data_IF_845930086624
#
_entry.id   IF_845930086624
#
_cell.length_a   1.000
_cell.length_b   1.000
_cell.length_c   1.000
_cell.angle_alpha   90.00
_cell.angle_beta   90.00
_cell.angle_gamma   90.00
#
_symmetry.space_group_name_H-M   'P 1'
#
loop_
_entity.id
_entity.type
_entity.pdbx_description
1 polymer ?
#
# COMPACT_ATOMS: atom_id res chain seq x y z
N UNK A 1 4.93 21.48 -1.87
CA UNK A 1 5.70 20.36 -2.16
C UNK A 1 5.82 20.19 -3.88
N UNK A 2 7.29 19.93 -3.92
CA UNK A 2 7.16 19.42 -5.31
C UNK A 2 6.50 18.92 -6.34
N UNK A 3 5.95 19.25 -7.14
CA UNK A 3 5.15 18.68 -8.14
C UNK A 3 5.18 16.56 -8.25
N UNK A 4 4.83 16.06 -7.60
CA UNK A 4 4.49 14.20 -7.93
C UNK A 4 5.11 14.08 -9.55
N UNK A 5 5.55 13.62 -9.99
CA UNK A 5 5.97 13.13 -11.41
C UNK A 5 5.77 11.92 -11.90
N UNK A 6 5.18 11.40 -12.49
CA UNK A 6 5.30 9.78 -12.94
C UNK A 6 6.65 9.42 -13.40
N UNK A 7 6.83 8.14 -12.81
CA UNK A 7 8.35 7.64 -13.20
C UNK A 7 8.48 7.13 -14.59
N UNK A 8 9.44 7.61 -15.44
CA UNK A 8 8.86 6.96 -16.66
C UNK A 8 10.31 5.43 -16.82
N UNK A 9 9.54 5.07 -17.41
CA UNK A 9 10.71 4.10 -17.95
C UNK A 9 11.38 4.09 -18.89
N UNK A 10 13.05 3.31 -19.10
CA UNK A 10 13.59 3.22 -19.79
C UNK A 10 13.62 2.29 -21.38
N UNK A 11 13.52 3.27 -22.43
CA UNK A 11 13.10 2.49 -23.82
C UNK A 11 13.80 1.07 -23.45
N UNK A 12 13.09 0.12 -24.21
CA UNK A 12 13.39 -1.37 -24.46
C UNK A 12 12.37 -2.02 -23.05
N UNK A 13 12.33 -1.69 -21.78
CA UNK A 13 12.08 -2.33 -20.74
C UNK A 13 10.24 -1.95 -21.05
N UNK A 14 9.80 -3.11 -21.31
CA UNK A 14 8.28 -3.66 -21.67
C UNK A 14 7.25 -4.16 -20.27
N UNK A 15 7.68 -3.85 -19.49
CA UNK A 15 7.17 -3.61 -18.09
C UNK A 15 5.30 -3.15 -18.04
N UNK A 16 4.50 -4.32 -17.85
CA UNK A 16 3.38 -3.78 -17.72
C UNK A 16 2.98 -3.23 -16.39
N UNK A 17 1.80 -2.55 -16.38
CA UNK A 17 1.34 -1.83 -15.01
C UNK A 17 2.06 -2.90 -13.49
N UNK A 18 1.12 -3.98 -13.57
CA UNK A 18 1.06 -5.20 -12.94
C UNK A 18 2.65 -6.02 -12.81
N UNK A 19 3.73 -5.94 -14.19
CA UNK A 19 4.95 -6.46 -13.68
C UNK A 19 5.78 -5.05 -13.07
N UNK A 20 5.63 -3.55 -13.23
CA UNK A 20 6.29 -2.77 -12.50
C UNK A 20 5.83 -2.95 -11.18
N UNK A 21 4.61 -3.09 -10.56
CA UNK A 21 4.45 -3.00 -9.32
C UNK A 21 4.95 -4.41 -8.69
N UNK A 22 5.09 -5.56 -8.98
CA UNK A 22 5.72 -6.74 -9.00
C UNK A 22 6.93 -6.29 -8.63
N UNK A 23 7.82 -5.97 -9.84
CA UNK A 23 9.04 -5.70 -9.82
C UNK A 23 9.63 -4.59 -8.88
N UNK A 24 8.88 -3.29 -8.40
CA UNK A 24 9.13 -2.47 -7.31
C UNK A 24 8.64 -2.51 -6.28
N UNK A 25 7.95 -4.11 -5.74
CA UNK A 25 7.45 -4.30 -4.24
C UNK A 25 8.09 -5.36 -4.00
N UNK A 26 9.29 -5.90 -4.74
CA UNK A 26 10.32 -7.47 -4.68
C UNK A 26 11.02 -6.49 -3.39
N UNK A 27 11.78 -5.45 -3.56
CA UNK A 27 12.20 -5.18 -2.02
C UNK A 27 12.44 -3.62 -1.75
N UNK A 28 12.60 -2.59 -0.68
CA UNK A 28 12.51 -1.43 -0.31
C UNK A 28 13.05 -0.85 -0.96
N UNK A 29 14.32 -1.36 -1.47
CA UNK A 29 15.29 -0.25 -2.62
C UNK A 29 14.43 0.07 -3.59
N UNK A 30 13.87 -0.58 -4.39
CA UNK A 30 13.13 -0.53 -5.44
C UNK A 30 11.70 0.49 -5.28
N UNK A 31 11.16 0.21 -4.40
CA UNK A 31 10.38 0.75 -3.78
C UNK A 31 10.72 2.57 -3.33
N UNK A 32 11.86 2.76 -3.16
CA UNK A 32 12.39 3.86 -2.31
C UNK A 32 13.17 4.93 -3.82
N UNK A 33 13.44 4.17 -4.83
CA UNK A 33 14.25 4.50 -6.26
C UNK A 33 13.07 4.83 -6.37
N UNK A 34 11.53 4.21 -6.79
CA UNK A 34 10.71 4.75 -7.27
C UNK A 34 9.99 6.09 -6.56
N UNK A 35 10.09 6.18 -5.54
CA UNK A 35 9.73 7.26 -4.42
C UNK A 35 10.66 8.47 -4.61
N UNK A 36 11.85 8.02 -5.22
CA UNK A 36 12.94 8.98 -5.09
C UNK A 36 12.58 9.84 -6.89
N UNK A 37 12.02 8.72 -8.00
CA UNK A 37 11.40 9.19 -8.99
C UNK A 37 10.70 10.36 -9.27
N UNK A 38 9.22 10.15 -7.89
CA UNK A 38 9.00 10.44 -8.71
C UNK A 38 8.85 12.07 -7.29
N UNK A 39 9.60 12.09 -6.27
CA UNK A 39 9.52 13.72 -6.31
C UNK A 39 10.70 14.13 -6.31
N UNK A 40 12.24 13.13 -6.32
CA UNK A 40 13.59 14.08 -6.34
C UNK A 40 13.70 14.98 -7.81
N UNK A 41 14.47 15.66 -7.74
CA UNK A 41 14.95 16.47 -8.57
C UNK A 41 15.73 15.43 -9.59
N UNK A 42 15.78 16.20 -10.89
CA UNK A 42 16.19 15.54 -11.96
C UNK A 42 17.81 16.32 -12.32
N UNK A 43 18.49 15.51 -11.89
CA UNK A 43 20.32 16.10 -12.01
C UNK A 43 20.81 16.44 -13.31
N UNK A 44 21.32 17.25 -13.12
CA UNK A 44 21.97 18.12 -14.46
C UNK A 44 22.97 17.46 -15.12
N UNK A 45 23.58 16.49 -13.78
CA UNK A 45 25.12 15.71 -14.59
C UNK A 45 24.53 14.08 -14.38
N UNK A 46 24.71 13.31 -15.33
CA UNK A 46 23.68 11.79 -14.89
C UNK A 46 25.49 11.31 -14.07
N UNK A 47 24.66 10.28 -12.91
CA UNK A 47 25.50 9.43 -12.29
C UNK A 47 26.22 8.39 -12.99
N UNK A 48 27.42 7.90 -12.99
CA UNK A 48 28.24 6.90 -13.42
C UNK A 48 27.40 5.54 -13.77
N UNK A 49 26.41 5.29 -12.52
CA UNK A 49 24.99 4.39 -12.72
C UNK A 49 24.21 4.84 -14.12
N UNK A 50 24.01 5.95 -14.23
CA UNK A 50 22.48 6.27 -15.37
C UNK A 50 23.52 6.22 -16.97
N UNK A 51 24.75 6.61 -16.90
CA UNK A 51 25.70 6.76 -18.35
C UNK A 51 26.01 5.34 -18.20
N UNK A 52 26.18 4.40 -17.84
CA UNK A 52 25.81 2.31 -17.67
C UNK A 52 24.55 1.92 -18.15
N UNK A 53 23.78 2.84 -17.99
CA UNK A 53 22.40 2.42 -18.63
C UNK A 53 21.66 1.36 -17.49
N UNK A 54 22.40 2.01 -16.34
CA UNK A 54 21.45 0.77 -15.31
C UNK A 54 20.42 1.14 -14.61
N UNK A 55 19.42 0.12 -14.36
CA UNK A 55 18.08 -0.02 -13.42
C UNK A 55 17.19 0.50 -14.43
N UNK A 56 15.43 0.47 -13.73
CA UNK A 56 14.66 0.69 -14.96
C UNK A 56 14.04 1.95 -15.15
N UNK A 57 14.65 3.23 -14.85
CA UNK A 57 14.04 4.85 -15.03
C UNK A 57 15.20 5.32 -16.22
N UNK A 58 14.26 6.36 -17.13
CA UNK A 58 14.91 6.92 -17.86
C UNK A 58 15.62 8.25 -17.65
N UNK A 59 15.42 8.73 -16.35
CA UNK A 59 16.28 10.04 -15.82
C UNK A 59 16.92 9.75 -14.37
N UNK A 60 17.99 10.32 -14.09
CA UNK A 60 18.98 10.75 -13.30
C UNK A 60 18.38 11.28 -12.57
N UNK A 61 17.43 11.00 -11.21
CA UNK A 61 17.15 11.66 -10.14
C UNK A 61 17.60 11.72 -8.54
N UNK A 62 17.63 12.96 -8.34
CA UNK A 62 18.49 13.09 -6.57
C UNK A 62 17.42 13.79 -5.56
N UNK A 63 17.74 13.09 -4.22
CA UNK A 63 16.81 13.62 -3.45
C UNK A 63 17.89 14.71 -2.66
N UNK A 64 17.43 16.19 -2.90
CA UNK A 64 18.98 16.68 -1.87
C UNK A 64 17.93 16.84 -0.60
N UNK A 65 18.16 15.97 0.19
CA UNK A 65 18.00 16.32 1.99
C UNK A 65 19.45 16.65 2.60
N UNK A 66 19.28 17.65 3.13
CA UNK A 66 20.68 18.37 3.90
C UNK A 66 21.06 17.13 4.69
N UNK A 67 22.36 16.20 4.56
CA UNK A 67 22.59 15.23 5.36
C UNK A 67 22.79 14.02 5.25
N UNK A 68 22.09 13.80 4.06
CA UNK A 68 21.77 12.57 3.08
C UNK A 68 23.02 12.35 2.36
N UNK A 69 23.51 11.31 1.60
CA UNK A 69 24.06 10.76 0.72
C UNK A 69 23.65 11.20 -0.86
N UNK A 70 24.30 11.43 -1.68
CA UNK A 70 23.61 12.34 -3.13
C UNK A 70 23.19 10.83 -3.75
N UNK A 71 22.51 10.00 -3.34
CA UNK A 71 22.27 8.62 -4.34
C UNK A 71 21.19 8.86 -5.38
N UNK A 72 21.73 8.25 -6.40
CA UNK A 72 20.58 8.52 -7.65
C UNK A 72 19.75 7.20 -7.50
N UNK A 73 18.54 7.42 -8.10
CA UNK A 73 17.53 6.53 -7.89
C UNK A 73 17.97 5.29 -8.29
N UNK A 74 18.73 5.20 -9.10
CA UNK A 74 19.23 3.57 -9.82
C UNK A 74 20.10 2.74 -9.12
N UNK A 75 21.01 3.29 -8.41
CA UNK A 75 22.26 2.98 -7.75
C UNK A 75 21.76 2.05 -6.49
N UNK A 76 20.40 1.98 -5.77
CA UNK A 76 19.81 1.44 -4.88
C UNK A 76 19.05 0.18 -5.21
N UNK A 77 18.44 -0.04 -6.75
CA UNK A 77 18.10 -1.27 -7.50
C UNK A 77 19.06 -1.95 -7.78
N UNK A 78 20.27 -2.25 -8.13
CA UNK A 78 21.58 -2.99 -8.66
C UNK A 78 22.29 -3.64 -7.44
N UNK A 79 21.72 -3.78 -6.31
CA UNK A 79 22.60 -4.34 -5.26
C UNK A 79 22.55 -6.30 -5.17
N UNK A 80 21.88 -6.66 -6.17
CA UNK A 80 22.26 -7.94 -6.99
C UNK A 80 23.46 -8.24 -7.90
N UNK A 81 24.68 -8.37 -6.82
CA UNK A 81 25.90 -8.91 -7.42
C UNK A 81 26.93 -8.03 -7.99
N UNK A 82 27.44 -7.02 -7.84
CA UNK A 82 28.81 -6.41 -7.70
C UNK A 82 29.64 -5.58 -6.91
N UNK A 83 30.59 -6.24 -6.59
CA UNK A 83 31.03 -5.48 -5.34
C UNK A 83 31.89 -4.35 -5.94
N UNK A 84 31.53 -2.74 -6.05
CA UNK A 84 32.74 -1.45 -5.98
C UNK A 84 33.25 -1.37 -4.95
N UNK A 85 34.38 -1.31 -5.06
CA UNK A 85 35.35 -0.87 -3.91
C UNK A 85 35.10 0.37 -3.66
N UNK A 86 34.55 0.95 -2.97
CA UNK A 86 33.81 1.99 -2.25
C UNK A 86 35.22 2.37 -1.01
N UNK A 87 36.31 3.19 -1.76
CA UNK A 87 37.17 3.70 -0.74
C UNK A 87 36.32 5.37 -0.55
N UNK A 88 35.24 5.08 0.22
CA UNK A 88 34.76 6.75 1.07
C UNK A 88 34.15 5.74 2.48
N UNK A 89 33.91 6.81 3.56
CA UNK A 89 33.41 5.70 4.79
C UNK A 89 32.30 5.54 4.47
N UNK A 90 32.06 4.19 4.57
CA UNK A 90 30.52 3.47 5.28
C UNK A 90 30.34 4.39 6.25
N UNK A 91 28.99 5.20 6.31
CA UNK A 91 28.73 5.55 7.11
C UNK A 91 28.60 4.57 8.44
N UNK A 92 29.30 4.80 9.36
CA UNK A 92 29.62 4.02 10.66
C UNK A 92 28.13 3.52 10.92
N UNK A 93 27.47 2.32 11.05
CA UNK A 93 26.15 1.52 11.18
C UNK A 93 27.05 1.77 12.81
N UNK A 94 26.32 2.47 13.30
CA UNK A 94 26.75 3.02 15.34
C UNK A 94 26.18 4.84 14.93
N UNK A 95 26.37 5.73 14.16
CA UNK A 95 26.18 6.69 14.50
C UNK A 95 24.73 7.04 15.21
N UNK A 96 24.81 7.92 16.43
CA UNK A 96 23.84 7.69 17.04
C UNK A 96 22.66 8.12 16.34
N UNK A 97 22.54 9.01 15.37
CA UNK A 97 21.55 9.73 14.39
C UNK A 97 20.92 8.49 13.67
N UNK A 98 21.54 8.00 13.18
CA UNK A 98 20.75 6.32 12.10
C UNK A 98 20.44 6.13 13.21
N UNK A 99 20.27 5.91 14.48
CA UNK A 99 19.59 4.72 15.44
C UNK A 99 18.60 5.75 16.10
N UNK A 100 18.89 6.76 16.21
CA UNK A 100 17.22 7.78 16.74
C UNK A 100 16.45 7.63 15.55
N UNK A 101 16.63 8.08 13.98
CA UNK A 101 15.68 8.21 12.88
C UNK A 101 15.37 6.77 12.95
N UNK A 102 15.78 5.88 12.91
CA UNK A 102 15.37 4.29 13.16
C UNK A 102 14.15 3.94 14.19
N UNK A 103 14.14 4.45 15.32
CA UNK A 103 13.87 4.36 16.34
C UNK A 103 12.20 5.46 16.35
N UNK A 104 12.31 6.38 15.57
CA UNK A 104 11.22 7.18 14.94
C UNK A 104 10.78 6.75 13.72
N UNK A 105 11.13 5.47 13.06
CA UNK A 105 10.19 5.37 11.93
C UNK A 105 9.72 3.74 12.26
N UNK A 106 9.85 3.23 13.78
CA UNK A 106 9.46 2.13 14.11
C UNK A 106 7.76 2.39 14.13
N UNK A 107 7.21 3.66 14.92
CA UNK A 107 6.07 4.08 14.75
C UNK A 107 5.06 3.98 13.52
N UNK A 108 5.87 4.29 12.52
CA UNK A 108 5.46 4.16 10.84
C UNK A 108 5.51 2.90 10.85
N UNK A 109 6.34 2.37 10.85
CA UNK A 109 5.81 1.27 10.14
C UNK A 109 5.01 0.11 11.07
N UNK A 110 5.09 0.19 12.06
CA UNK A 110 3.83 -0.33 12.90
C UNK A 110 2.39 0.09 12.11
N UNK A 111 2.43 1.53 12.19
CA UNK A 111 0.99 1.78 11.57
C UNK A 111 0.60 1.53 10.13
N UNK A 112 0.95 1.99 9.39
CA UNK A 112 0.98 0.67 8.10
C UNK A 112 0.95 -0.53 8.00
N UNK A 113 1.74 -1.04 9.15
CA UNK A 113 1.18 -2.76 8.94
C UNK A 113 -0.20 -2.89 10.00
N UNK A 114 -0.63 -2.29 10.73
CA UNK A 114 -2.39 -2.06 11.13
C UNK A 114 -2.99 -2.03 10.64
N UNK A 115 -2.83 -1.09 9.65
CA UNK A 115 -3.40 -0.41 9.04
C UNK A 115 -4.16 -1.20 7.64
N UNK A 116 -2.86 -1.93 6.75
CA UNK A 116 -2.65 -2.88 6.02
C UNK A 116 -3.69 -4.07 6.63
N UNK A 117 -3.49 -4.55 7.60
CA UNK A 117 -4.25 -5.63 8.65
C UNK A 117 -5.90 -5.74 8.20
N UNK A 118 -5.88 -4.56 8.96
CA UNK A 118 -7.07 -4.01 9.43
C UNK A 118 -7.43 -3.70 7.98
N UNK A 119 -7.43 -3.32 6.33
CA UNK A 119 -7.81 -3.28 5.61
C UNK A 119 -8.09 -4.68 5.18
N UNK A 120 -7.82 -5.34 5.57
CA UNK A 120 -7.47 -6.88 4.39
C UNK A 120 -8.70 -7.79 5.39
N UNK A 121 -8.87 -7.23 6.87
CA UNK A 121 -10.01 -7.60 7.45
C UNK A 121 -11.42 -6.84 7.23
N UNK A 122 -11.39 -5.64 6.68
CA UNK A 122 -12.63 -4.64 6.04
C UNK A 122 -12.66 -5.52 4.77
N UNK A 123 -12.14 -6.21 4.21
CA UNK A 123 -12.41 -6.80 2.68
C UNK A 123 -12.93 -8.44 3.13
N UNK A 124 -12.33 -8.70 3.90
CA UNK A 124 -12.75 -9.87 4.03
C UNK A 124 -14.29 -9.96 5.11
N UNK A 125 -14.65 -8.92 5.80
CA UNK A 125 -15.88 -8.80 6.40
C UNK A 125 -17.25 -8.29 4.70
N UNK A 126 -16.70 -7.41 4.21
CA UNK A 126 -17.42 -7.06 2.85
C UNK A 126 -17.67 -8.36 2.12
N UNK A 127 -16.79 -8.97 1.90
CA UNK A 127 -16.93 -10.61 1.03
C UNK A 127 -17.93 -11.58 1.84
N UNK A 128 -17.83 -11.24 3.32
CA UNK A 128 -18.55 -12.20 3.96
C UNK A 128 -20.08 -11.56 4.31
N UNK A 129 -20.46 -10.56 3.94
CA UNK A 129 -21.43 -9.66 3.74
C UNK A 129 -22.35 -9.76 2.93
N UNK A 130 -21.17 -9.56 1.52
CA UNK A 130 -21.69 -9.83 -0.07
C UNK A 130 -22.64 -11.60 -0.51
N UNK A 131 -21.67 -12.31 0.22
CA UNK A 131 -22.36 -13.64 0.50
C UNK A 131 -23.82 -13.94 0.75
N UNK A 132 -23.64 -13.26 2.15
CA UNK A 132 -25.32 -13.25 2.46
C UNK A 132 -26.16 -13.16 1.89
N UNK A 133 -25.73 -11.97 1.41
CA UNK A 133 -26.75 -11.02 0.33
C UNK A 133 -26.74 -11.74 -0.34
N UNK A 134 -26.18 -12.57 -1.65
CA UNK A 134 -26.19 -13.39 -2.36
C UNK A 134 -27.61 -14.44 -1.91
N UNK A 135 -27.24 -14.96 -0.89
CA UNK A 135 -27.90 -16.33 -0.25
C UNK A 135 -29.05 -16.23 0.15
N UNK A 136 -29.58 -14.82 0.33
CA UNK A 136 -30.55 -14.30 1.06
C UNK A 136 -31.30 -13.45 -0.13
N UNK A 137 -30.93 -13.07 -1.09
CA UNK A 137 -31.39 -12.96 -3.13
C UNK A 137 -31.69 -14.43 -3.82
N UNK A 138 -31.21 -15.28 -3.45
CA UNK A 138 -31.67 -16.93 -4.18
C UNK A 138 -32.29 -17.11 -3.38
N UNK A 139 -32.46 -16.88 -1.73
CA UNK A 139 -33.84 -17.54 -0.89
C UNK A 139 -35.51 -16.89 -1.40
N UNK A 140 -35.52 -15.26 -1.40
CA UNK A 140 -36.13 -15.00 -2.02
C UNK A 140 -36.54 -15.14 -3.48
N UNK A 141 -35.89 -15.36 -4.20
CA UNK A 141 -36.17 -15.48 -5.57
C UNK A 141 -36.55 -17.16 -5.38
N UNK A 142 -36.20 -18.06 -4.82
CA UNK A 142 -37.10 -19.35 -4.40
C UNK A 142 -38.55 -19.41 -4.32
N UNK A 143 -38.54 -18.31 -3.35
CA UNK A 143 -39.64 -18.29 -2.65
C UNK A 143 -40.72 -17.90 -3.57
N UNK A 144 -40.34 -16.50 -4.30
CA UNK A 144 -41.19 -16.14 -5.63
C UNK A 144 -41.55 -17.00 -6.34
N UNK A 145 -40.34 -17.94 -6.93
CA UNK A 145 -40.61 -19.01 -7.96
C UNK A 145 -41.93 -20.16 -7.36
N UNK A 146 -41.91 -20.56 -6.30
CA UNK A 146 -42.46 -21.44 -5.76
C UNK A 146 -44.18 -21.10 -6.40
N UNK A 147 -44.05 -19.77 -5.34
CA UNK A 147 -45.35 -18.92 -5.37
C UNK A 147 -45.89 -18.87 -6.95
N UNK A 148 -45.14 -18.57 -8.18
CA UNK A 148 -46.00 -18.62 -8.97
C UNK A 148 -46.56 -19.47 -9.87
N UNK A 149 -45.09 -20.80 -9.64
CA UNK A 149 -45.65 -22.24 -9.94
C UNK A 149 -46.59 -22.97 -9.65
N UNK A 150 -46.98 -22.68 -8.05
CA UNK A 150 -48.33 -23.16 -8.13
C UNK A 150 -49.17 -22.15 -7.38
N UNK A 151 -49.79 -21.71 -7.71
CA UNK A 151 -50.32 -20.19 -7.91
C UNK A 151 -50.64 -20.10 -6.30
N UNK A 152 -49.65 -20.11 -5.34
CA UNK A 152 -50.13 -20.13 -4.25
C UNK A 152 -49.20 -18.70 -3.51
N UNK A 153 -49.76 -18.55 -2.42
CA UNK A 153 -49.04 -17.77 -1.40
C UNK A 153 -47.81 -17.77 -1.02
N UNK A 154 -46.77 -16.98 -0.63
CA UNK A 154 -45.61 -17.53 -0.31
C UNK A 154 -45.41 -18.35 0.83
N UNK A 155 -44.99 -19.28 1.07
CA UNK A 155 -45.44 -19.96 2.77
C UNK A 155 -44.72 -18.87 3.88
N UNK A 156 -44.94 -18.86 4.83
CA UNK A 156 -44.64 -18.59 6.44
C UNK A 156 -43.15 -19.33 6.55
N UNK A 157 -42.80 -20.59 6.58
CA UNK A 157 -41.93 -20.62 6.25
C UNK A 157 -40.65 -20.39 4.98
N UNK A 158 -41.36 -19.69 4.05
CA UNK A 158 -40.47 -18.99 3.37
C UNK A 158 -40.34 -17.68 3.50
N UNK A 159 -41.38 -17.17 4.50
CA UNK A 159 -41.07 -15.64 5.32
C UNK A 159 -40.07 -15.87 5.77
N UNK A 160 -39.89 -16.92 6.93
CA UNK A 160 -39.21 -17.27 8.07
C UNK A 160 -37.94 -17.14 7.72
N UNK A 161 -37.48 -17.98 6.70
CA UNK A 161 -36.10 -18.24 5.80
C UNK A 161 -35.55 -16.87 5.13
N UNK A 162 -36.62 -16.08 4.28
CA UNK A 162 -36.23 -14.50 4.31
C UNK A 162 -35.50 -13.75 5.56
N UNK A 163 -36.69 -13.53 6.70
CA UNK A 163 -36.61 -13.23 7.92
C UNK A 163 -35.20 -12.89 8.42
N UNK A 164 -34.69 -14.50 8.50
CA UNK A 164 -33.67 -14.64 9.07
C UNK A 164 -32.47 -14.65 8.17
N UNK A 165 -32.43 -14.77 7.18
CA UNK A 165 -31.69 -14.16 6.35
C UNK A 165 -31.20 -12.62 5.96
N UNK A 166 -32.06 -11.56 6.47
CA UNK A 166 -32.29 -10.50 6.66
C UNK A 166 -31.29 -10.50 7.88
N UNK A 167 -31.98 -10.98 9.16
CA UNK A 167 -31.33 -10.77 10.38
C UNK A 167 -29.81 -10.40 10.38
N UNK A 168 -29.56 -12.01 9.57
CA UNK A 168 -27.99 -12.16 9.74
C UNK A 168 -27.05 -11.30 8.57
N UNK A 169 -27.70 -10.79 7.12
CA UNK A 169 -27.37 -9.21 6.81
C UNK A 169 -27.13 -8.38 7.73
N UNK A 170 -28.42 -8.13 8.00
CA UNK A 170 -28.09 -6.61 9.03
C UNK A 170 -26.88 -7.02 10.53
N UNK A 171 -27.08 -8.28 10.69
CA UNK A 171 -25.36 -8.11 11.39
C UNK A 171 -24.40 -8.36 11.17
N UNK A 172 -23.87 -8.95 9.28
CA UNK A 172 -22.68 -8.39 8.83
C UNK A 172 -22.42 -7.15 8.31
N UNK A 173 -23.32 -5.88 8.28
CA UNK A 173 -23.63 -5.07 7.78
C UNK A 173 -23.13 -4.21 9.24
N UNK A 174 -23.62 -4.57 10.17
CA UNK A 174 -22.98 -4.09 11.68
C UNK A 174 -21.12 -4.09 11.33
N UNK A 175 -20.67 -5.48 11.65
CA UNK A 175 -19.73 -6.07 11.29
C UNK A 175 -18.86 -5.04 10.07
N UNK A 176 -18.94 -4.86 9.11
CA UNK A 176 -18.60 -4.16 7.90
C UNK A 176 -18.63 -2.47 8.51
N UNK A 177 -19.50 -2.06 9.23
CA UNK A 177 -19.36 -0.61 9.96
C UNK A 177 -18.35 -0.81 10.79
N UNK A 178 -18.15 -1.77 11.65
CA UNK A 178 -16.88 -1.89 12.68
C UNK A 178 -15.72 -1.97 12.26
N UNK A 179 -15.28 -2.47 11.21
CA UNK A 179 -14.08 -2.83 10.12
C UNK A 179 -13.87 -1.40 9.56
N UNK A 180 -15.15 -0.56 8.91
CA UNK A 180 -14.37 0.57 8.43
C UNK A 180 -14.13 0.98 9.18
N UNK A 181 -14.53 1.77 10.73
CA UNK A 181 -14.80 2.88 11.55
C UNK A 181 -13.35 2.48 12.36
N UNK A 182 -12.54 1.24 12.13
CA UNK A 182 -11.16 0.85 12.84
C UNK A 182 -10.34 1.52 11.60
N UNK A 183 -10.61 1.00 10.27
CA UNK A 183 -9.62 1.27 9.23
C UNK A 183 -9.43 2.93 9.41
N UNK A 184 -10.73 3.57 9.93
CA UNK A 184 -10.50 5.44 9.50
C UNK A 184 -9.45 5.71 10.93
N UNK A 185 -9.76 4.83 12.32
CA UNK A 185 -8.54 5.06 13.39
C UNK A 185 -7.59 4.87 12.69
N UNK A 186 -6.97 3.88 12.06
CA UNK A 186 -5.48 3.97 11.71
C UNK A 186 -4.88 4.69 10.83
N UNK A 187 -5.93 5.25 9.80
CA UNK A 187 -5.90 6.30 9.36
C UNK A 187 -5.43 7.59 10.12
N UNK A 188 -5.67 7.81 10.96
CA UNK A 188 -5.64 8.46 12.14
C UNK A 188 -4.21 8.18 12.66
N UNK A 189 -4.33 7.18 13.11
CA UNK A 189 -2.86 6.45 14.12
C UNK A 189 -1.97 6.91 13.17
N UNK A 190 -1.82 6.84 11.58
CA UNK A 190 -1.00 6.40 10.67
C UNK A 190 -0.57 8.43 10.70
N UNK A 191 -1.22 9.06 10.16
CA UNK A 191 -1.09 10.86 10.33
C UNK A 191 -0.57 10.85 11.49
N UNK A 192 -1.38 10.59 12.70
CA UNK A 192 0.04 11.00 13.70
C UNK A 192 1.47 10.71 14.12
N UNK A 193 1.79 9.09 13.63
CA UNK A 193 2.77 8.92 13.36
C UNK A 193 3.93 9.65 12.15
N UNK A 194 3.28 10.13 10.76
CA UNK A 194 3.78 11.15 10.11
C UNK A 194 4.33 12.59 10.84
N UNK A 195 3.39 13.25 11.47
CA UNK A 195 3.35 14.34 12.64
C UNK A 195 4.65 14.66 13.06
N UNK A 196 4.35 13.28 13.96
CA UNK A 196 5.83 13.01 14.93
C UNK A 196 7.12 13.07 14.23
N UNK A 197 7.35 12.23 12.83
CA UNK A 197 8.33 11.84 12.15
C UNK A 197 8.91 13.25 11.76
N UNK A 198 7.99 13.84 11.16
CA UNK A 198 8.07 15.82 10.46
C UNK A 198 8.86 16.23 11.30
N UNK A 199 8.15 16.64 12.73
CA UNK A 199 8.55 17.20 13.85
C UNK A 199 10.08 16.93 14.37
N UNK A 200 10.27 15.96 14.21
CA UNK A 200 11.71 15.30 14.66
C UNK A 200 12.52 15.77 13.42
N UNK A 201 12.41 15.26 12.29
CA UNK A 201 13.12 15.94 11.13
C UNK A 201 12.80 17.82 10.98
N UNK A 202 12.63 17.80 11.73
CA UNK A 202 12.13 19.89 11.81
C UNK A 202 13.43 20.14 13.05
N UNK A 203 13.61 19.31 13.62
CA UNK A 203 14.37 19.36 14.97
C UNK A 203 13.52 19.90 15.78
N UNK A 204 11.91 19.44 15.92
CA UNK A 204 11.32 20.38 17.17
C UNK A 204 10.93 19.18 18.00
#
# INVERSE_FOLDING_TARGET
MPLAREPVLRQGLMWTADGFNEQIGQNIANVEAAYIQCVGRINKEECEACLKEEGPFNSCVVIDILGWPKECAKGAATSTNAAVPMASPRPQEGSSSTQEFMQHLKPLKNAVIALSNDHDRSLSAIDANKKVWVDAGATMNSAIQKSVDHDNQISNTDLQSITANISVGNQQNAAVRTAADEVTRRFNDLAEAFSKLENFARGQ
#
